data_IF_041362260373
#
_entry.id   IF_041362260373
#
_cell.length_a   1.000
_cell.length_b   1.000
_cell.length_c   1.000
_cell.angle_alpha   90.00
_cell.angle_beta   90.00
_cell.angle_gamma   90.00
#
_symmetry.space_group_name_H-M   'P 1'
#
loop_
_entity.id
_entity.type
_entity.pdbx_description
1 polymer ?
#
# COMPACT_ATOMS: atom_id res chain seq x y z
N UNK A 1 -20.53 11.37 -1.30
CA UNK A 1 -22.14 10.76 -2.05
C UNK A 1 -21.70 9.22 -2.37
N UNK A 2 -21.10 8.70 -3.29
CA UNK A 2 -20.33 7.44 -3.04
C UNK A 2 -20.20 6.59 -2.44
N UNK A 3 -19.56 6.64 -1.08
CA UNK A 3 -19.52 6.37 0.05
C UNK A 3 -20.49 5.87 1.14
N UNK A 4 -21.44 7.17 1.08
CA UNK A 4 -22.66 7.63 1.60
C UNK A 4 -23.50 6.57 1.00
N UNK A 5 -24.02 5.92 -0.45
CA UNK A 5 -24.87 5.34 -0.73
C UNK A 5 -24.73 3.50 -0.62
N UNK A 6 -23.19 3.27 -0.75
CA UNK A 6 -22.76 2.26 -1.06
C UNK A 6 -22.62 1.75 0.91
N UNK A 7 -22.59 2.13 1.55
CA UNK A 7 -22.82 2.51 3.14
C UNK A 7 -24.31 1.71 3.40
N UNK A 8 -25.21 2.65 2.91
CA UNK A 8 -26.55 2.65 3.12
C UNK A 8 -27.08 1.15 2.23
N UNK A 9 -26.42 1.04 1.34
CA UNK A 9 -26.67 -0.50 0.99
C UNK A 9 -25.83 -1.79 1.32
N UNK A 10 -25.18 -1.66 2.40
CA UNK A 10 -24.49 -2.76 3.64
C UNK A 10 -23.48 -3.28 2.50
N UNK A 11 -22.99 -1.59 1.89
CA UNK A 11 -21.16 -2.04 1.24
C UNK A 11 -20.69 -1.08 1.40
N UNK A 12 -19.58 -0.93 3.37
CA UNK A 12 -19.13 0.12 3.81
C UNK A 12 -17.95 -0.03 2.98
N UNK A 13 -16.76 0.80 3.12
CA UNK A 13 -15.77 1.51 2.40
C UNK A 13 -14.85 0.12 3.36
N UNK A 14 -13.97 -0.40 2.62
CA UNK A 14 -12.72 -1.06 3.50
C UNK A 14 -11.54 -0.51 2.92
N UNK A 15 -11.32 0.22 1.87
CA UNK A 15 -10.02 0.84 1.08
C UNK A 15 -10.55 1.96 0.30
N UNK A 16 -9.83 2.89 -0.04
CA UNK A 16 -9.56 4.40 -0.17
C UNK A 16 -10.87 4.47 -1.87
N UNK A 17 -10.78 3.33 -2.29
CA UNK A 17 -11.74 3.31 -4.15
C UNK A 17 -12.55 2.39 -4.12
N UNK A 18 -12.71 1.09 -2.97
CA UNK A 18 -13.53 0.35 -3.01
C UNK A 18 -14.35 -0.01 -1.55
N UNK A 19 -16.10 -0.85 -2.01
CA UNK A 19 -16.60 -0.72 -1.36
C UNK A 19 -16.87 -2.71 -1.17
N UNK A 20 -17.49 -3.38 -0.40
CA UNK A 20 -17.64 -4.75 0.27
C UNK A 20 -18.66 -4.45 1.35
N UNK A 21 -19.62 -6.51 1.09
CA UNK A 21 -20.48 -6.58 2.62
C UNK A 21 -18.84 -6.91 3.26
N UNK A 22 -19.13 -7.01 4.89
CA UNK A 22 -17.85 -7.66 5.30
C UNK A 22 -17.71 -9.12 5.06
N UNK A 23 -16.61 -9.21 4.81
CA UNK A 23 -15.90 -10.69 4.28
C UNK A 23 -16.12 -10.43 2.55
N UNK A 24 -16.49 -9.75 1.91
CA UNK A 24 -16.24 -10.17 0.57
C UNK A 24 -15.15 -9.14 -0.19
N UNK A 25 -14.63 -8.56 0.57
CA UNK A 25 -13.41 -7.51 0.74
C UNK A 25 -12.18 -8.13 -0.85
N UNK A 26 -12.31 -7.85 -1.58
CA UNK A 26 -11.06 -8.08 -2.70
C UNK A 26 -9.67 -8.51 -2.25
N UNK A 27 -9.80 -9.64 -1.77
CA UNK A 27 -8.70 -10.55 -1.42
C UNK A 27 -6.94 -9.85 -2.42
N UNK A 28 -7.14 -9.69 -3.45
CA UNK A 28 -5.80 -9.08 -4.63
C UNK A 28 -5.97 -7.63 -4.53
N UNK A 29 -6.73 -6.92 -3.88
CA UNK A 29 -6.17 -5.60 -3.27
C UNK A 29 -5.40 -5.52 -2.07
N UNK A 30 -6.30 -6.27 -0.86
CA UNK A 30 -5.60 -6.55 -0.31
C UNK A 30 -4.12 -6.68 0.75
N UNK A 31 -3.54 -7.25 -0.65
CA UNK A 31 -2.33 -8.54 -0.63
C UNK A 31 -1.28 -7.22 -0.60
N UNK A 32 -1.91 -5.87 -2.02
CA UNK A 32 -1.01 -4.83 -1.99
C UNK A 32 -1.26 -4.17 -1.14
N UNK A 33 -2.69 -3.55 -0.64
CA UNK A 33 -2.87 -2.55 0.57
C UNK A 33 -2.13 -2.70 1.77
N UNK A 34 -2.17 -4.34 2.10
CA UNK A 34 -1.79 -4.85 3.26
C UNK A 34 0.68 -4.99 3.29
N UNK A 35 0.66 -4.15 2.17
CA UNK A 35 2.09 -4.53 2.03
C UNK A 35 2.89 -6.02 1.64
N UNK A 36 1.65 -6.95 1.32
CA UNK A 36 2.04 -8.33 1.26
C UNK A 36 3.06 -8.77 -0.06
N UNK A 37 3.14 -10.20 -0.13
CA UNK A 37 4.32 -10.60 -0.90
C UNK A 37 3.15 -10.93 -2.59
N UNK A 38 4.02 -10.52 -3.49
CA UNK A 38 2.93 -11.06 -4.43
C UNK A 38 4.13 -10.99 -5.89
N UNK A 39 3.87 -11.88 -7.18
CA UNK A 39 4.78 -12.14 -7.90
C UNK A 39 3.30 -11.33 -9.20
N UNK A 40 4.10 -10.33 -9.94
CA UNK A 40 3.77 -9.83 -11.11
C UNK A 40 4.04 -10.69 -12.26
N UNK A 41 3.43 -11.15 -13.15
CA UNK A 41 3.59 -11.96 -14.35
C UNK A 41 2.17 -11.57 -15.32
N UNK A 42 3.39 -11.42 -16.40
CA UNK A 42 2.33 -10.56 -17.89
C UNK A 42 3.27 -9.31 -18.13
N UNK A 43 2.91 -8.70 -19.49
CA UNK A 43 3.67 -7.29 -19.90
C UNK A 43 3.31 -6.00 -18.52
N UNK A 44 3.83 -5.39 -18.53
CA UNK A 44 3.62 -4.68 -17.14
C UNK A 44 3.62 -4.53 -16.05
N UNK A 45 3.61 -6.02 -15.61
CA UNK A 45 3.43 -6.28 -14.38
C UNK A 45 4.36 -6.01 -13.18
N UNK A 46 4.09 -5.59 -12.25
CA UNK A 46 4.94 -5.48 -10.78
C UNK A 46 4.63 -6.61 -9.99
N UNK A 47 5.55 -6.63 -9.07
CA UNK A 47 5.85 -7.35 -7.87
C UNK A 47 6.60 -7.02 -6.98
N UNK A 48 6.32 -7.09 -5.61
CA UNK A 48 7.16 -7.18 -4.14
C UNK A 48 7.29 -9.16 -4.18
N UNK A 49 8.91 -9.28 -3.77
CA UNK A 49 8.43 -10.46 -3.14
C UNK A 49 9.95 -10.30 -1.94
N UNK A 50 9.36 -11.17 -1.07
CA UNK A 50 10.53 -11.25 0.20
C UNK A 50 11.82 -12.29 -0.41
N UNK A 51 13.04 -12.06 -0.83
CA UNK A 51 13.96 -12.94 -0.39
C UNK A 51 14.73 -13.07 0.61
N UNK A 52 15.91 -14.22 0.85
CA UNK A 52 17.12 -14.13 1.86
C UNK A 52 17.85 -12.57 1.80
N UNK A 53 17.72 -11.76 0.90
CA UNK A 53 18.12 -10.62 0.67
C UNK A 53 17.69 -9.49 1.29
N UNK A 54 16.38 -8.97 0.36
CA UNK A 54 15.25 -8.25 1.29
C UNK A 54 13.78 -8.26 0.37
N UNK A 55 12.99 -7.26 0.72
CA UNK A 55 12.13 -7.34 -0.31
C UNK A 55 12.65 -6.73 -1.52
N UNK A 56 12.22 -7.70 -2.96
CA UNK A 56 12.52 -7.10 -4.25
C UNK A 56 11.20 -6.60 -4.80
N UNK A 57 11.72 -5.46 -5.41
CA UNK A 57 10.50 -4.84 -6.35
C UNK A 57 11.07 -5.26 -7.91
N UNK A 58 10.16 -5.56 -8.21
CA UNK A 58 10.49 -6.10 -9.95
C UNK A 58 9.30 -5.17 -11.13
N UNK A 59 9.82 -5.57 -11.99
CA UNK A 59 8.70 -4.41 -13.21
C UNK A 59 9.11 -5.28 -14.50
N UNK A 60 7.80 -5.70 -15.14
CA UNK A 60 7.97 -6.59 -16.35
C UNK A 60 8.37 -5.56 -17.84
N UNK A 61 8.69 -5.90 -19.07
CA UNK A 61 8.36 -5.32 -19.82
C UNK A 61 6.81 -5.16 -20.42
N UNK A 62 6.66 -4.09 -20.61
CA UNK A 62 5.01 -3.92 -20.98
C UNK A 62 4.90 -3.74 -22.27
N UNK A 63 5.67 -3.81 -23.11
CA UNK A 63 4.72 -4.23 -24.74
C UNK A 63 5.00 -5.36 -24.78
N UNK A 64 3.88 -6.41 -25.09
CA UNK A 64 2.86 -7.28 -25.15
C UNK A 64 3.94 -8.12 -26.17
N UNK A 65 4.40 -7.39 -27.51
CA UNK A 65 5.25 -8.27 -28.74
C UNK A 65 7.00 -8.45 -27.99
N UNK A 66 7.34 -7.61 -27.30
CA UNK A 66 9.24 -7.60 -26.79
C UNK A 66 9.14 -8.02 -25.30
N UNK A 67 7.73 -8.23 -24.95
CA UNK A 67 7.50 -9.15 -23.83
C UNK A 67 7.73 -10.40 -24.17
N UNK A 68 7.13 -10.91 -25.33
CA UNK A 68 6.58 -12.30 -25.90
C UNK A 68 8.37 -12.92 -26.47
N UNK A 69 9.17 -12.02 -27.12
CA UNK A 69 10.43 -12.38 -27.49
C UNK A 69 11.03 -12.50 -26.80
N UNK A 70 11.16 -11.84 -25.17
CA UNK A 70 12.26 -12.20 -24.10
C UNK A 70 11.92 -12.99 -23.83
N UNK A 71 10.56 -13.48 -23.42
CA UNK A 71 9.93 -14.63 -22.35
C UNK A 71 10.57 -16.20 -23.62
N UNK A 72 10.34 -15.89 -24.64
CA UNK A 72 10.71 -16.98 -25.93
C UNK A 72 12.41 -17.52 -25.74
N UNK A 73 12.90 -16.27 -25.42
CA UNK A 73 14.45 -16.01 -25.62
C UNK A 73 15.63 -16.52 -24.55
N UNK A 74 14.89 -15.86 -23.46
CA UNK A 74 15.60 -15.63 -21.96
C UNK A 74 14.78 -15.91 -21.16
N UNK A 75 13.38 -16.78 -21.02
CA UNK A 75 12.75 -17.33 -20.01
C UNK A 75 12.00 -16.56 -19.23
N UNK A 76 12.74 -15.11 -19.53
CA UNK A 76 11.41 -14.10 -18.53
C UNK A 76 11.56 -12.74 -19.05
N UNK A 77 11.12 -11.18 -18.95
CA UNK A 77 10.75 -10.47 -19.40
C UNK A 77 11.07 -9.47 -18.66
N UNK A 78 12.11 -8.98 -17.53
CA UNK A 78 12.41 -8.68 -16.53
C UNK A 78 12.71 -7.40 -16.85
N UNK A 79 12.58 -6.17 -16.42
CA UNK A 79 12.86 -4.67 -16.86
C UNK A 79 13.90 -4.52 -15.27
N UNK A 80 13.07 -4.39 -14.47
CA UNK A 80 13.76 -4.17 -12.94
C UNK A 80 13.95 -5.09 -12.35
N UNK A 81 14.48 -4.69 -11.06
CA UNK A 81 14.90 -6.23 -10.07
C UNK A 81 15.88 -5.61 -8.94
N UNK A 82 15.28 -4.82 -7.98
CA UNK A 82 16.04 -3.86 -7.13
C UNK A 82 15.44 -4.66 -6.08
N UNK A 83 16.52 -4.14 -4.81
CA UNK A 83 16.43 -4.37 -3.68
C UNK A 83 15.41 -2.89 -2.90
N UNK A 84 15.15 -3.30 -2.24
CA UNK A 84 14.24 -1.90 -1.48
C UNK A 84 14.84 -1.61 -0.40
N UNK A 85 15.43 -0.33 -0.41
CA UNK A 85 15.80 0.12 1.39
C UNK A 85 15.00 -0.23 2.23
N UNK A 86 15.68 -0.31 3.51
CA UNK A 86 14.36 0.19 4.30
C UNK A 86 13.56 1.24 4.67
N UNK A 87 14.20 2.38 4.49
CA UNK A 87 13.33 3.46 3.97
C UNK A 87 12.18 3.20 2.61
N UNK A 88 12.48 2.54 1.91
CA UNK A 88 11.42 2.86 0.52
C UNK A 88 10.64 1.80 1.07
N UNK A 89 10.76 0.68 1.93
CA UNK A 89 10.05 -0.35 2.42
C UNK A 89 8.93 0.46 3.44
N UNK A 90 9.26 1.30 4.39
CA UNK A 90 8.58 1.83 4.99
C UNK A 90 7.99 3.04 4.20
N UNK A 91 8.18 3.91 3.46
CA UNK A 91 7.40 4.57 2.60
C UNK A 91 6.54 3.73 1.64
N UNK A 92 6.66 2.81 1.22
CA UNK A 92 5.92 1.94 0.19
C UNK A 92 4.74 1.70 1.50
N UNK A 93 4.81 0.84 2.87
CA UNK A 93 4.28 0.37 3.09
C UNK A 93 3.03 1.80 4.27
N UNK A 94 3.47 2.94 3.83
CA UNK A 94 2.84 4.01 4.67
C UNK A 94 1.35 4.39 3.60
N UNK A 95 2.53 4.63 2.66
CA UNK A 95 1.65 4.65 0.80
C UNK A 95 0.44 3.89 0.73
N UNK A 96 0.65 2.66 0.90
CA UNK A 96 -0.27 1.22 1.13
C UNK A 96 -1.14 1.21 1.95
N UNK A 97 -0.56 0.93 2.73
CA UNK A 97 -1.59 1.11 4.24
C UNK A 97 -2.60 1.55 4.75
N UNK A 98 -2.20 3.14 4.08
CA UNK A 98 -3.16 4.21 4.88
C UNK A 98 -4.17 4.43 4.17
N UNK A 99 -4.15 3.29 3.02
CA UNK A 99 -5.40 3.44 2.27
C UNK A 99 -6.59 2.67 2.65
N UNK A 100 -6.64 2.07 3.51
CA UNK A 100 -6.63 0.91 4.31
C UNK A 100 -7.89 1.60 5.03
N UNK A 101 -9.27 1.49 5.84
CA UNK A 101 -9.79 2.05 7.02
C UNK A 101 -9.26 1.55 8.09
N UNK A 102 -8.38 0.53 8.37
CA UNK A 102 -7.75 0.21 9.22
C UNK A 102 -6.66 0.60 9.68
N UNK A 103 -5.71 1.06 8.50
CA UNK A 103 -4.90 1.90 8.58
C UNK A 103 -3.71 1.26 8.61
N UNK A 104 -2.39 1.45 9.53
CA UNK A 104 -0.91 0.95 9.71
C UNK A 104 -0.95 0.75 11.03
N UNK A 105 0.09 -0.04 11.13
CA UNK A 105 0.64 -0.29 12.36
C UNK A 105 1.65 0.25 13.02
N UNK A 106 2.01 1.16 13.74
CA UNK A 106 2.96 2.00 13.81
C UNK A 106 4.42 1.45 14.41
N UNK A 107 4.34 -0.04 14.70
CA UNK A 107 5.58 -1.28 14.65
C UNK A 107 6.06 -1.78 14.04
N UNK A 108 4.99 -1.67 12.79
CA UNK A 108 4.99 -2.68 11.50
C UNK A 108 6.05 -1.83 10.67
N UNK A 109 5.38 -0.27 10.67
CA UNK A 109 6.42 0.96 9.93
C UNK A 109 8.10 0.94 10.66
N UNK A 110 8.14 0.84 11.80
CA UNK A 110 9.31 0.93 12.79
C UNK A 110 9.92 -0.29 12.17
N UNK A 111 9.75 -1.02 12.12
CA UNK A 111 10.27 -2.74 11.32
C UNK A 111 10.76 -2.69 10.35
N UNK A 112 10.14 -2.10 9.25
CA UNK A 112 10.41 -1.77 7.97
C UNK A 112 11.40 -0.62 7.44
N UNK A 113 10.88 0.42 8.06
CA UNK A 113 11.73 1.95 7.95
C UNK A 113 12.96 1.82 8.63
N UNK A 114 13.63 0.73 9.84
CA UNK A 114 14.25 1.65 10.61
C UNK A 114 14.26 2.54 11.75
N UNK A 115 13.13 3.02 11.53
CA UNK A 115 12.91 4.67 12.32
C UNK A 115 11.36 4.56 13.09
N UNK A 116 11.13 5.46 13.77
CA UNK A 116 9.47 5.76 14.31
C UNK A 116 9.28 6.56 13.35
N UNK A 117 7.87 6.84 13.58
CA UNK A 117 7.22 8.13 12.95
C UNK A 117 7.21 9.33 13.83
N UNK A 118 7.20 10.05 13.25
CA UNK A 118 7.45 11.71 14.15
C UNK A 118 6.02 11.51 15.01
N UNK A 119 6.07 11.57 16.10
CA UNK A 119 5.29 11.61 17.02
C UNK A 119 4.51 12.92 17.11
N UNK A 120 5.41 14.20 16.71
CA UNK A 120 5.04 15.41 16.86
C UNK A 120 4.17 15.56 15.59
N UNK A 121 4.07 15.27 14.88
CA UNK A 121 3.50 15.37 12.95
C UNK A 121 2.19 14.39 13.35
N UNK A 122 2.20 13.05 13.51
CA UNK A 122 1.10 12.75 14.16
C UNK A 122 0.37 12.79 15.16
N UNK A 123 0.54 13.64 15.86
CA UNK A 123 -0.25 14.32 16.79
C UNK A 123 -0.67 15.60 16.08
N UNK A 124 -0.27 16.26 15.26
CA UNK A 124 -0.50 17.45 14.18
C UNK A 124 -1.66 17.00 13.85
N UNK A 125 -1.49 15.72 13.06
CA UNK A 125 -2.22 15.50 11.75
C UNK A 125 -3.53 14.82 12.72
N UNK A 126 -3.40 14.29 13.89
CA UNK A 126 -4.70 13.69 14.75
C UNK A 126 -5.60 15.23 15.48
N UNK A 127 -4.83 16.04 15.96
CA UNK A 127 -5.40 17.44 15.93
C UNK A 127 -6.54 18.00 14.95
N UNK A 128 -5.93 18.04 14.09
CA UNK A 128 -6.30 18.36 12.35
C UNK A 128 -7.42 18.10 11.57
N UNK A 129 -7.71 16.36 12.71
CA UNK A 129 -8.63 15.43 12.36
C UNK A 129 -8.50 14.74 10.76
N UNK A 130 -6.85 14.40 10.27
CA UNK A 130 -6.92 14.43 9.40
C UNK A 130 -6.46 12.52 9.11
N UNK A 131 -5.62 12.38 10.70
CA UNK A 131 -5.68 10.98 11.24
C UNK A 131 -5.94 10.65 12.52
N UNK A 132 -6.47 9.62 12.44
CA UNK A 132 -7.12 8.67 13.72
C UNK A 132 -6.27 7.47 14.27
N UNK A 133 -6.22 7.23 15.76
CA UNK A 133 -5.82 6.02 16.51
C UNK A 133 -7.65 4.96 15.87
N UNK A 134 -6.69 3.95 15.76
CA UNK A 134 -8.20 2.45 15.84
C UNK A 134 -7.03 1.76 17.11
N UNK A 135 -8.44 1.00 16.92
CA UNK A 135 -8.21 -0.16 17.71
C UNK A 135 -6.64 -1.42 17.58
N UNK A 136 -6.13 -1.56 19.00
CA UNK A 136 -5.17 -2.04 18.57
C UNK A 136 -3.79 -1.07 18.31
N UNK A 137 -3.66 0.62 18.73
CA UNK A 137 -2.82 1.06 18.48
C UNK A 137 -2.12 1.75 16.83
N UNK A 138 -3.28 1.07 15.83
CA UNK A 138 -3.10 1.51 14.31
C UNK A 138 -3.26 2.77 14.04
N UNK A 139 -2.56 3.42 12.91
CA UNK A 139 -2.92 5.02 12.69
C UNK A 139 -3.62 4.52 11.40
N UNK A 140 -5.20 5.51 10.73
CA UNK A 140 -6.11 5.70 9.63
C UNK A 140 -5.90 6.87 9.49
N UNK A 141 -6.24 6.76 8.12
CA UNK A 141 -6.96 8.39 7.69
C UNK A 141 -8.11 8.45 8.13
N UNK A 142 -8.53 9.93 8.45
CA UNK A 142 -9.79 9.97 8.41
C UNK A 142 -10.83 10.24 7.21
N UNK A 143 -12.32 9.99 7.16
CA UNK A 143 -12.85 10.44 5.63
C UNK A 143 -12.22 11.53 5.05
N UNK A 144 -11.58 12.43 5.64
CA UNK A 144 -10.97 14.18 5.84
C UNK A 144 -10.00 13.90 5.09
N UNK A 145 -9.21 13.13 5.95
CA UNK A 145 -7.51 12.80 5.81
C UNK A 145 -7.63 11.71 4.54
N UNK A 146 -8.43 10.88 4.04
CA UNK A 146 -7.98 10.13 2.74
C UNK A 146 -8.40 11.13 1.76
N UNK A 147 -8.91 12.35 1.40
CA UNK A 147 -9.00 12.48 0.93
C UNK A 147 -7.66 13.68 -0.02
N UNK A 148 -6.42 13.84 1.36
CA UNK A 148 -5.48 14.19 1.43
C UNK A 148 -4.75 13.26 1.22
N UNK A 149 -4.87 12.13 1.03
CA UNK A 149 -3.88 10.52 1.24
C UNK A 149 -2.48 11.16 0.82
N UNK A 150 -2.26 11.34 -0.31
CA UNK A 150 -0.91 11.54 -0.59
C UNK A 150 0.14 12.69 0.20
N UNK A 151 -0.74 14.23 0.06
CA UNK A 151 -0.12 14.61 1.49
C UNK A 151 0.39 14.43 2.60
N UNK A 152 -0.72 13.63 3.18
CA UNK A 152 -0.74 12.41 4.50
C UNK A 152 0.57 11.64 4.85
N UNK A 153 0.40 10.90 3.44
CA UNK A 153 1.51 9.95 3.15
C UNK A 153 2.97 10.89 3.21
N UNK A 154 3.51 11.94 2.02
CA UNK A 154 4.50 12.53 2.09
C UNK A 154 4.90 13.55 3.67
N UNK A 155 4.14 13.96 4.13
CA UNK A 155 4.22 14.21 5.89
C UNK A 155 4.95 13.32 6.93
N UNK A 156 4.17 12.02 6.53
CA UNK A 156 4.71 11.04 7.52
C UNK A 156 5.67 10.55 7.05
N UNK A 157 6.19 10.04 5.66
CA UNK A 157 7.24 9.82 5.19
C UNK A 157 9.00 10.66 5.59
N UNK A 158 8.96 11.78 5.70
CA UNK A 158 9.33 12.90 6.00
C UNK A 158 10.22 12.78 7.30
#
# INVERSE_FOLDING_TARGET
ITQEITAKHGLPVYEISNHARPGAECRHNLVYWHYGEYAGIGPGAHGRLVTSESRMAHSIEKRPEVWLERVEAEGHALVENDRLSEEAQGDEYLLMGLRLVEGIDPQVFKALAGRELNAKRVASLIEQKLLMERAGGRLAATPDGALLLDALVADLAA
#
